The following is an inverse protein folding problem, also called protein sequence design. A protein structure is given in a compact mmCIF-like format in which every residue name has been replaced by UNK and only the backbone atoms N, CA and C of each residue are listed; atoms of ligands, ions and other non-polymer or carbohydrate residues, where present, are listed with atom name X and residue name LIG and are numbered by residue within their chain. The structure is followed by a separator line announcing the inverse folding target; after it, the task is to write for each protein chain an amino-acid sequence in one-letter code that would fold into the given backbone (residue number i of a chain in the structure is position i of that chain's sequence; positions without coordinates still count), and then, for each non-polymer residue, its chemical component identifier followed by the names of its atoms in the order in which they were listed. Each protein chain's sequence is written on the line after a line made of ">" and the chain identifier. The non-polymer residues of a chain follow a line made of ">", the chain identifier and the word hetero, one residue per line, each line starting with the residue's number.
data_IF_909751282936
#
_entry.id   IF_909751282936
#
_cell.length_a   1.000
_cell.length_b   1.000
_cell.length_c   1.000
_cell.angle_alpha   90.00
_cell.angle_beta   90.00
_cell.angle_gamma   90.00
#
_symmetry.space_group_name_H-M   'P 1'
#
loop_
_entity.id
_entity.type
_entity.pdbx_description
1 polymer ?
#
# COMPACT_ATOMS: atom_id res chain seq x y z
N UNK A 1 6.21 -8.13 -9.35
CA UNK A 1 6.46 -8.84 -10.07
C UNK A 1 5.49 -8.57 -11.29
N UNK A 2 6.37 -9.20 -12.52
CA UNK A 2 5.45 -8.67 -13.58
C UNK A 2 4.14 -10.24 -14.27
N UNK A 3 2.87 -9.72 -13.74
CA UNK A 3 2.11 -10.59 -14.17
C UNK A 3 1.42 -10.03 -15.62
N UNK A 4 1.84 -10.28 -16.59
CA UNK A 4 1.52 -10.03 -17.69
C UNK A 4 1.46 -8.31 -18.19
N UNK A 5 0.61 -7.37 -18.62
CA UNK A 5 0.91 -5.98 -18.38
C UNK A 5 0.73 -5.53 -17.14
N UNK A 6 0.26 -6.07 -15.97
CA UNK A 6 0.44 -5.52 -15.10
C UNK A 6 1.36 -4.75 -14.38
N UNK A 7 1.62 -4.40 -13.40
CA UNK A 7 2.96 -4.14 -12.47
C UNK A 7 2.41 -4.32 -11.25
N UNK A 8 2.93 -5.09 -10.36
CA UNK A 8 3.00 -5.43 -8.74
C UNK A 8 4.16 -4.67 -8.03
N UNK A 9 3.54 -3.80 -6.95
CA UNK A 9 4.60 -2.90 -6.26
C UNK A 9 4.29 -3.52 -4.92
N UNK A 10 5.29 -3.99 -3.88
CA UNK A 10 4.53 -4.43 -2.69
C UNK A 10 5.36 -3.04 -1.92
N UNK A 11 4.62 -2.38 -1.07
CA UNK A 11 4.97 -1.73 -0.16
C UNK A 11 4.50 -1.69 1.48
N UNK A 12 6.17 -2.17 1.99
CA UNK A 12 5.99 -2.11 4.09
C UNK A 12 5.65 -0.95 4.55
N UNK A 13 4.28 -1.02 5.18
CA UNK A 13 4.08 0.22 6.04
C UNK A 13 4.20 0.23 7.94
N UNK A 14 4.20 0.89 8.61
CA UNK A 14 4.30 0.48 10.03
C UNK A 14 2.91 0.15 10.20
N UNK A 15 2.41 -0.43 11.12
CA UNK A 15 1.09 -0.83 11.84
C UNK A 15 0.72 0.51 12.24
N UNK A 16 1.35 1.42 12.30
CA UNK A 16 0.46 2.73 13.02
C UNK A 16 -0.24 3.60 12.00
N UNK A 17 0.25 3.54 10.76
CA UNK A 17 0.12 4.48 9.20
C UNK A 17 -1.22 3.20 8.94
N UNK A 18 -1.03 2.09 9.09
CA UNK A 18 -1.85 0.90 8.56
C UNK A 18 -3.27 1.72 9.32
N UNK A 19 -3.14 1.93 10.52
CA UNK A 19 -4.47 2.42 11.60
C UNK A 19 -5.04 3.86 11.45
N UNK A 20 -3.81 4.67 11.25
CA UNK A 20 -4.03 5.78 11.06
C UNK A 20 -4.03 6.80 9.68
N UNK A 21 -3.96 6.09 8.70
CA UNK A 21 -3.39 6.42 7.17
C UNK A 21 -2.45 6.62 7.05
N UNK A 22 -1.61 6.73 5.36
CA UNK A 22 -0.84 6.46 5.50
C UNK A 22 -0.36 7.65 3.54
N UNK A 23 0.80 7.97 3.92
CA UNK A 23 0.62 8.82 2.24
C UNK A 23 2.51 8.33 1.73
N UNK A 24 2.51 7.90 0.59
CA UNK A 24 3.76 7.02 -0.12
C UNK A 24 3.91 7.73 -1.03
N UNK A 25 5.09 7.73 -1.57
CA UNK A 25 5.88 7.92 -2.76
C UNK A 25 5.99 6.64 -3.64
N UNK A 26 5.32 6.54 -4.91
CA UNK A 26 5.31 5.31 -5.70
C UNK A 26 6.20 5.60 -6.77
N UNK A 27 7.40 4.88 -7.33
CA UNK A 27 7.95 5.51 -8.52
C UNK A 27 7.63 4.84 -9.55
N UNK A 28 6.73 6.04 -10.76
CA UNK A 28 6.42 5.61 -12.48
C UNK A 28 7.11 4.95 -13.45
N UNK A 29 6.96 3.96 -14.04
CA UNK A 29 7.81 3.28 -15.49
C UNK A 29 7.97 4.68 -15.94
N UNK A 30 7.99 6.06 -15.93
CA UNK A 30 8.68 7.04 -16.68
C UNK A 30 9.97 7.95 -15.54
N UNK A 31 10.21 7.13 -14.29
CA UNK A 31 11.36 7.37 -13.10
C UNK A 31 10.29 8.46 -12.52
N UNK A 32 9.25 9.26 -12.89
CA UNK A 32 8.54 10.31 -12.04
C UNK A 32 8.10 9.50 -11.00
N UNK A 33 7.33 10.32 -9.79
CA UNK A 33 6.53 9.50 -8.82
C UNK A 33 5.49 10.23 -8.59
N UNK A 34 5.09 9.50 -7.79
CA UNK A 34 3.63 9.68 -7.68
C UNK A 34 3.11 9.78 -5.77
N UNK A 35 2.05 10.57 -5.12
CA UNK A 35 2.03 10.36 -4.10
C UNK A 35 0.65 9.66 -3.69
N UNK A 36 0.80 8.79 -3.38
CA UNK A 36 -0.48 8.32 -3.20
C UNK A 36 -0.84 7.97 -1.85
N UNK A 37 -1.91 8.75 -1.18
CA UNK A 37 -2.91 8.70 0.17
C UNK A 37 -3.79 7.88 0.42
N UNK A 38 -3.72 7.32 1.72
CA UNK A 38 -5.06 6.33 1.78
C UNK A 38 -5.41 7.09 3.34
N UNK A 39 -6.55 6.98 3.50
CA UNK A 39 -6.54 7.55 5.13
C UNK A 39 -7.76 6.61 5.42
N UNK A 40 -8.27 5.43 4.50
CA UNK A 40 -8.94 4.00 5.53
C UNK A 40 -7.85 3.30 5.82
N UNK A 41 -8.50 2.51 6.81
CA UNK A 41 -7.49 1.09 7.44
C UNK A 41 -7.11 0.74 6.28
N UNK A 42 -5.72 0.21 7.00
CA UNK A 42 -5.41 -0.68 5.60
C UNK A 42 -4.92 -2.02 6.53
N UNK A 43 -5.73 -3.15 6.12
CA UNK A 43 -5.49 -4.52 6.16
C UNK A 43 -4.17 -5.21 5.31
N UNK A 44 -4.33 -6.30 6.32
CA UNK A 44 -3.07 -7.09 5.90
C UNK A 44 -3.33 -7.82 4.16
N UNK A 45 -2.88 -7.38 3.24
CA UNK A 45 -2.68 -7.78 2.01
C UNK A 45 -4.21 -7.31 1.07
N UNK A 46 -4.42 -6.18 2.28
CA UNK A 46 -4.72 -4.70 1.11
C UNK A 46 -4.11 -4.57 -0.07
N UNK A 47 -5.12 -3.77 -0.91
CA UNK A 47 -4.52 -3.59 -2.78
C UNK A 47 -4.87 -2.32 -3.19
N UNK A 48 -4.09 -1.48 -3.87
CA UNK A 48 -4.62 -0.06 -4.60
C UNK A 48 -4.31 -0.39 -5.64
N UNK A 49 -5.63 -0.43 -6.74
CA UNK A 49 -5.12 -0.90 -8.24
C UNK A 49 -5.25 0.67 -8.61
N UNK A 50 -3.90 1.68 -9.44
CA UNK A 50 -3.97 2.50 -10.26
C UNK A 50 -3.77 1.63 -11.72
N UNK A 51 -5.15 2.90 -12.30
CA UNK A 51 -5.27 2.36 -13.60
C UNK A 51 -4.43 3.00 -14.53
N UNK A 52 -3.74 2.34 -15.33
CA UNK A 52 -2.97 2.49 -16.75
C UNK A 52 -1.50 2.96 -16.47
N UNK A 53 -1.24 2.48 -15.15
CA UNK A 53 0.26 3.14 -15.03
C UNK A 53 0.98 1.26 -14.99
N UNK A 54 0.79 0.59 -15.63
CA UNK A 54 1.66 -0.81 -15.85
C UNK A 54 2.06 -0.79 -17.26
N UNK A 55 2.13 -1.68 -17.73
CA UNK A 55 3.00 -1.89 -18.68
C UNK A 55 2.11 -1.70 -20.03
N UNK A 56 3.02 -1.01 -20.84
CA UNK A 56 2.26 -0.99 -22.34
C UNK A 56 1.89 -2.18 -23.02
N UNK A 57 0.55 -2.42 -23.87
CA UNK A 57 -0.01 -3.35 -24.06
C UNK A 57 0.34 -3.43 -25.57
N UNK A 58 1.48 -4.77 -26.00
CA UNK A 58 1.91 -4.53 -27.40
C UNK A 58 0.87 -4.87 -29.00
N UNK A 59 -0.49 -5.07 -28.30
CA UNK A 59 -1.08 -5.33 -29.21
C UNK A 59 -2.74 -3.86 -29.05
N UNK A 60 -2.31 -3.22 -28.31
CA UNK A 60 -3.41 -1.99 -28.56
C UNK A 60 -2.56 -0.61 -27.75
N UNK A 61 -2.26 -0.08 -29.31
CA UNK A 61 -1.79 1.42 -29.10
C UNK A 61 -2.20 2.22 -28.19
N UNK A 62 -1.78 2.64 -26.86
CA UNK A 62 -1.87 3.56 -25.92
C UNK A 62 -2.37 2.93 -24.77
N UNK A 63 -2.95 1.81 -24.87
CA UNK A 63 -3.34 1.34 -23.64
C UNK A 63 -2.10 0.95 -22.96
N UNK A 64 -2.17 0.67 -21.11
CA UNK A 64 -1.41 0.17 -20.63
C UNK A 64 -2.13 -0.93 -19.77
N UNK A 65 -1.58 -1.64 -19.08
CA UNK A 65 -1.62 -2.20 -17.75
C UNK A 65 -2.09 -1.63 -16.41
N UNK A 66 -2.20 -2.43 -15.41
CA UNK A 66 -2.49 -1.26 -13.96
C UNK A 66 -1.15 -1.60 -13.11
N UNK A 67 -0.76 -0.97 -12.21
CA UNK A 67 0.03 -0.87 -11.21
C UNK A 67 -0.98 -1.21 -9.83
N UNK A 68 -0.72 -2.17 -9.49
CA UNK A 68 -1.46 -3.23 -8.01
C UNK A 68 -0.11 -2.85 -7.37
N UNK A 69 -0.56 -1.75 -5.80
CA UNK A 69 -0.05 -1.79 -5.08
C UNK A 69 -0.11 -2.48 -3.60
N UNK A 70 0.42 -3.65 -3.46
CA UNK A 70 0.29 -4.43 -1.69
C UNK A 70 1.31 -3.95 -0.70
N UNK A 71 -0.15 -3.97 0.43
CA UNK A 71 0.25 -3.11 1.23
C UNK A 71 1.05 -4.13 2.66
N UNK A 72 1.81 -4.29 3.10
CA UNK A 72 2.69 -4.89 4.36
C UNK A 72 2.53 -4.60 4.99
N UNK A 73 1.89 -4.59 6.22
CA UNK A 73 2.20 -4.26 7.55
C UNK A 73 2.77 -4.75 8.41
N UNK A 74 3.99 -3.77 8.79
CA UNK A 74 4.82 -4.29 9.51
C UNK A 74 4.33 -3.82 11.23
N UNK A 75 4.15 -4.87 11.93
CA UNK A 75 4.22 -4.74 13.86
C UNK A 75 5.63 -4.84 14.18
N UNK A 76 5.32 -4.18 14.87
CA UNK A 76 5.98 -3.27 16.37
C UNK A 76 6.90 -5.22 16.85
N UNK A 77 8.05 -5.10 16.95
CA UNK A 77 8.98 -6.34 17.86
C UNK A 77 8.22 -6.48 19.00
N UNK A 78 8.16 -5.57 19.83
CA UNK A 78 8.16 -5.02 21.13
C UNK A 78 6.93 -4.01 21.14
N UNK A 79 6.20 -3.96 22.45
CA UNK A 79 5.66 -3.08 23.15
C UNK A 79 5.57 -2.73 24.63
N UNK A 80 5.72 -1.43 24.90
CA UNK A 80 6.31 -1.23 26.17
C UNK A 80 4.45 -1.48 27.06
N UNK A 81 5.09 -2.00 28.68
CA UNK A 81 3.19 -2.39 29.21
C UNK A 81 2.39 -1.15 29.14
N UNK A 82 2.66 0.11 29.44
CA UNK A 82 1.60 1.20 29.38
C UNK A 82 1.25 1.42 27.80
N UNK A 83 2.16 1.18 27.07
CA UNK A 83 1.63 1.52 25.73
C UNK A 83 0.48 0.07 25.16
N UNK A 84 0.83 -1.03 25.48
CA UNK A 84 -0.44 -1.92 25.65
C UNK A 84 -1.42 -1.60 26.40
N UNK A 85 -1.28 -1.27 27.28
CA UNK A 85 -2.73 -0.79 28.04
C UNK A 85 -3.15 -0.13 27.58
N UNK A 86 -3.17 1.50 26.95
CA UNK A 86 -3.53 2.51 26.09
C UNK A 86 -4.61 1.74 25.13
N UNK A 87 -3.33 1.23 24.23
CA UNK A 87 -3.78 0.27 22.66
C UNK A 87 -4.78 -0.53 23.42
N UNK A 88 -4.98 -1.25 24.58
CA UNK A 88 -6.19 -1.92 24.85
C UNK A 88 -7.53 -1.33 24.83
N UNK A 89 -6.85 -0.15 25.55
CA UNK A 89 -8.38 0.99 26.31
C UNK A 89 -8.94 1.73 25.05
N UNK A 90 -7.76 2.17 23.49
CA UNK A 90 -8.45 2.50 22.85
C UNK A 90 -9.49 1.22 21.47
N UNK A 91 -8.62 0.39 21.71
CA UNK A 91 -8.98 -0.67 20.24
C UNK A 91 -10.18 -1.76 21.18
N UNK A 92 -10.32 -1.96 21.69
CA UNK A 92 -10.52 -2.77 22.59
C UNK A 92 -12.70 -3.31 22.08
N UNK A 93 -13.14 -1.92 21.98
CA UNK A 93 -14.27 -1.93 20.89
C UNK A 93 -14.25 -1.92 19.32
N UNK A 94 -13.59 -1.90 19.16
CA UNK A 94 -12.99 -1.72 17.51
C UNK A 94 -14.06 -3.45 16.85
#
# INVERSE_FOLDING_TARGET
>A
MRDGDNVELAVEIPLVKALTGCTISIPLLGGEKMSLTIDDIICPGYEKIIEGQGMPKPKEEGNRGNLIVTFLVAFPTEIAEEQRSDIVRILQDC
#
